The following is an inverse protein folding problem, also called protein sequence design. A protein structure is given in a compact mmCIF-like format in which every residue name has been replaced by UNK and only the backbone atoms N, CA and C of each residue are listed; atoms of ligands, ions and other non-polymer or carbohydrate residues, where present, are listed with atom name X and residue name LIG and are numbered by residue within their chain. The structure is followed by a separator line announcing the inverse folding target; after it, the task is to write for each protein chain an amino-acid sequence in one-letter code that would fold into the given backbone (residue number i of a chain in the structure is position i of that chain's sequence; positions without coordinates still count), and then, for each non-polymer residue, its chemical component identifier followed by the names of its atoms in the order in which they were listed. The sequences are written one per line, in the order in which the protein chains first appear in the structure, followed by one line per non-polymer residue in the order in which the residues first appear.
data_IF_472467475562
#
_entry.id   IF_472467475562
#
_cell.length_a   1.000
_cell.length_b   1.000
_cell.length_c   1.000
_cell.angle_alpha   90.00
_cell.angle_beta   90.00
_cell.angle_gamma   90.00
#
_symmetry.space_group_name_H-M   'P 1'
#
loop_
_entity.id
_entity.type
_entity.pdbx_description
1 polymer ?
#
# COMPACT_ATOMS: atom_id res chain seq x y z
N UNK A 1 -19.62 23.63 -33.30
CA UNK A 1 -18.37 24.29 -32.58
C UNK A 1 -18.09 23.00 -31.52
N UNK A 2 -16.96 22.26 -31.44
CA UNK A 2 -16.75 21.40 -31.22
C UNK A 2 -15.73 22.34 -29.98
N UNK A 3 -15.86 21.76 -28.69
CA UNK A 3 -15.48 22.19 -27.58
C UNK A 3 -13.76 21.47 -27.54
N UNK A 4 -12.78 21.18 -27.93
CA UNK A 4 -11.72 20.26 -27.51
C UNK A 4 -11.44 20.76 -26.29
N UNK A 5 -11.85 20.09 -25.15
CA UNK A 5 -11.41 20.38 -23.52
C UNK A 5 -9.62 20.14 -23.48
N UNK A 6 -8.90 20.75 -24.00
CA UNK A 6 -7.47 20.33 -24.22
C UNK A 6 -7.43 20.24 -22.27
N UNK A 7 -7.39 18.94 -21.50
CA UNK A 7 -6.78 18.56 -20.25
C UNK A 7 -5.63 19.09 -20.16
N UNK A 8 -5.43 20.32 -19.28
CA UNK A 8 -4.09 20.84 -18.93
C UNK A 8 -3.62 19.53 -18.22
N UNK A 9 -2.22 19.82 -18.13
CA UNK A 9 -1.44 18.57 -17.54
C UNK A 9 -1.28 19.37 -16.30
N UNK A 10 -1.63 18.50 -15.47
CA UNK A 10 -1.57 19.29 -13.50
C UNK A 10 -0.67 19.19 -13.44
N UNK A 11 -0.92 21.20 -12.91
CA UNK A 11 0.68 21.95 -12.38
C UNK A 11 1.39 20.85 -11.16
N UNK A 12 2.27 21.20 -11.32
CA UNK A 12 3.26 20.24 -10.48
C UNK A 12 2.33 20.56 -9.00
N UNK A 13 2.30 19.66 -8.18
CA UNK A 13 2.13 19.73 -6.73
C UNK A 13 2.84 19.09 -5.43
N UNK A 14 3.29 19.68 -4.44
CA UNK A 14 3.53 19.41 -3.11
C UNK A 14 2.79 18.42 -3.02
N UNK A 15 3.29 17.53 -1.51
CA UNK A 15 1.84 16.62 -1.05
C UNK A 15 0.95 17.19 -0.40
N UNK A 16 1.45 18.37 0.52
CA UNK A 16 0.26 19.05 1.06
C UNK A 16 -0.72 19.56 -0.11
N UNK A 17 -0.24 20.16 -0.99
CA UNK A 17 -1.24 20.77 -2.30
C UNK A 17 -1.89 19.28 -2.90
N UNK A 18 -1.20 18.42 -3.08
CA UNK A 18 -2.04 16.80 -3.29
C UNK A 18 -3.17 16.40 -2.55
N UNK A 19 -2.49 16.03 -1.25
CA UNK A 19 -3.63 16.54 -0.49
C UNK A 19 -4.67 16.32 -0.60
N UNK A 20 -5.11 17.99 -0.53
CA UNK A 20 -6.24 18.69 -0.39
C UNK A 20 -7.49 19.13 -2.21
N UNK A 21 -6.09 18.66 -2.47
CA UNK A 21 -6.68 18.43 -3.95
C UNK A 21 -7.32 17.19 -4.43
N UNK A 22 -6.93 16.17 -3.65
CA UNK A 22 -7.35 14.89 -4.12
C UNK A 22 -8.42 14.68 -3.13
N UNK A 23 -8.91 15.47 -1.68
CA UNK A 23 -10.19 15.33 -0.84
C UNK A 23 -10.90 16.06 -1.60
N UNK A 24 -10.62 16.95 -1.93
CA UNK A 24 -11.84 17.73 -3.12
C UNK A 24 -12.56 17.37 -4.19
N UNK A 25 -11.36 15.80 -4.84
CA UNK A 25 -12.51 15.03 -5.72
C UNK A 25 -12.37 13.57 -5.45
N UNK A 26 -12.88 13.30 -4.58
CA UNK A 26 -12.87 11.84 -3.80
C UNK A 26 -13.95 11.08 -4.86
N UNK A 27 -14.90 12.16 -5.63
CA UNK A 27 -15.98 11.33 -6.71
C UNK A 27 -15.35 11.06 -7.86
N UNK A 28 -14.46 11.98 -8.10
CA UNK A 28 -13.57 11.70 -9.39
C UNK A 28 -12.56 10.28 -9.65
N UNK A 29 -12.56 10.13 -8.90
CA UNK A 29 -11.28 9.09 -8.72
C UNK A 29 -10.55 8.90 -7.26
N UNK A 30 -9.73 7.75 -7.25
CA UNK A 30 -8.30 8.04 -6.55
C UNK A 30 -6.98 8.02 -7.26
N UNK A 31 -6.20 9.04 -6.33
CA UNK A 31 -4.66 9.21 -7.05
C UNK A 31 -3.72 9.21 -6.17
N UNK A 32 -2.31 8.83 -7.04
CA UNK A 32 -1.00 8.97 -6.26
C UNK A 32 -0.67 9.94 -6.74
N UNK A 33 0.43 10.41 -6.25
CA UNK A 33 1.12 11.45 -6.76
C UNK A 33 2.87 10.90 -6.48
N UNK A 34 3.03 11.33 -8.03
CA UNK A 34 4.47 10.58 -8.63
C UNK A 34 4.95 11.69 -8.74
N UNK A 35 6.24 12.36 -8.27
CA UNK A 35 7.41 13.32 -9.05
C UNK A 35 6.24 14.57 -8.88
N UNK A 36 5.58 14.64 -7.97
CA UNK A 36 4.65 16.23 -7.84
C UNK A 36 3.92 16.27 -9.14
N UNK A 37 3.26 15.12 -9.81
CA UNK A 37 2.45 14.81 -10.76
C UNK A 37 0.76 13.94 -9.93
N UNK A 38 -0.51 14.08 -9.76
CA UNK A 38 -1.15 13.38 -9.59
C UNK A 38 -1.57 12.11 -10.57
N UNK A 39 -1.66 10.92 -10.54
CA UNK A 39 -1.63 10.01 -11.12
C UNK A 39 -3.35 8.84 -10.76
N UNK A 40 -4.39 9.05 -12.07
CA UNK A 40 -5.47 8.34 -11.81
C UNK A 40 -5.13 6.77 -11.44
N UNK A 41 -5.71 6.41 -10.23
CA UNK A 41 -5.73 4.94 -10.16
C UNK A 41 -6.77 4.33 -10.72
N UNK A 42 -6.27 3.23 -11.56
CA UNK A 42 -7.28 2.39 -12.65
C UNK A 42 -8.45 1.88 -11.82
N UNK A 43 -9.64 1.68 -12.71
CA UNK A 43 -10.94 1.16 -11.55
C UNK A 43 -10.12 -0.41 -11.51
N UNK A 44 -10.61 -1.21 -10.41
CA UNK A 44 -9.51 -2.44 -10.11
C UNK A 44 -10.93 -3.56 -11.02
N UNK A 45 -9.87 -4.80 -11.28
CA UNK A 45 -11.46 -6.14 -10.89
C UNK A 45 -11.75 -6.72 -9.83
N UNK A 46 -12.54 -7.56 -10.25
CA UNK A 46 -13.77 -7.92 -9.02
C UNK A 46 -12.12 -9.01 -8.12
N UNK A 47 -11.25 -9.85 -9.38
CA UNK A 47 -10.28 -10.47 -8.41
C UNK A 47 -9.57 -10.23 -7.49
N UNK A 48 -8.59 -8.47 -7.95
CA UNK A 48 -8.12 -7.78 -7.31
C UNK A 48 -8.63 -7.47 -5.84
N UNK A 49 -9.44 -6.96 -6.13
CA UNK A 49 -10.41 -6.34 -4.74
C UNK A 49 -11.13 -7.54 -3.66
N UNK A 50 -11.14 -8.91 -4.14
CA UNK A 50 -11.23 -10.59 -3.31
C UNK A 50 -9.53 -10.41 -2.93
N UNK A 51 -8.64 -10.36 -3.54
CA UNK A 51 -7.43 -10.42 -3.04
C UNK A 51 -6.75 -9.14 -2.02
N UNK A 52 -7.11 -8.20 -2.05
CA UNK A 52 -7.00 -6.81 -0.76
C UNK A 52 -7.98 -7.42 0.03
N UNK A 53 -9.21 -7.86 -0.25
CA UNK A 53 -10.26 -8.06 1.23
C UNK A 53 -9.53 -9.35 2.17
N UNK A 54 -9.11 -10.08 1.50
CA UNK A 54 -8.24 -11.39 1.87
C UNK A 54 -7.03 -10.59 2.09
N UNK A 55 -6.43 -10.44 2.43
CA UNK A 55 -4.85 -9.63 2.65
C UNK A 55 -5.85 -9.01 3.91
N UNK A 56 -6.47 -7.79 4.32
CA UNK A 56 -6.91 -6.97 5.04
C UNK A 56 -7.63 -8.42 6.33
N UNK A 57 -7.83 -8.81 5.88
CA UNK A 57 -9.13 -9.92 7.03
C UNK A 57 -7.53 -10.80 7.79
N UNK A 58 -7.00 -11.34 6.98
CA UNK A 58 -5.47 -11.77 7.32
C UNK A 58 -4.66 -10.96 8.33
N UNK A 59 -4.28 -10.01 8.20
CA UNK A 59 -3.87 -8.93 8.77
C UNK A 59 -4.14 -8.95 10.07
N UNK A 60 -5.98 -8.14 10.06
CA UNK A 60 -6.67 -7.49 10.74
C UNK A 60 -6.78 -8.72 11.95
N UNK A 61 -6.95 -10.48 11.43
CA UNK A 61 -7.32 -11.35 12.34
C UNK A 61 -6.32 -11.70 12.97
N UNK A 62 -4.71 -11.51 12.27
CA UNK A 62 -3.58 -11.85 13.31
C UNK A 62 -3.30 -10.99 14.38
N UNK A 63 -3.22 -9.45 13.74
CA UNK A 63 -3.02 -8.11 14.51
C UNK A 63 -4.43 -8.49 16.30
N UNK A 64 -5.24 -8.77 15.69
CA UNK A 64 -6.52 -9.11 17.43
C UNK A 64 -5.98 -10.33 17.94
N UNK A 65 -5.95 -11.50 17.48
CA UNK A 65 -5.05 -12.72 17.60
C UNK A 65 -4.13 -12.67 18.43
N UNK A 66 -3.17 -11.90 18.29
CA UNK A 66 -1.64 -11.16 18.64
C UNK A 66 -2.24 -10.49 20.12
N UNK A 67 -3.50 -9.74 20.38
CA UNK A 67 -3.39 -8.40 21.53
C UNK A 67 -2.78 -7.38 20.60
N UNK A 68 -2.33 -6.93 19.50
CA UNK A 68 -1.65 -5.69 19.35
C UNK A 68 -2.39 -4.68 19.14
N UNK A 69 -1.66 -3.81 19.76
CA UNK A 69 -2.03 -2.01 19.61
C UNK A 69 -2.40 -2.06 18.03
N UNK A 70 -2.26 -2.29 17.10
CA UNK A 70 -1.86 -1.92 15.81
C UNK A 70 -3.51 -2.18 14.75
N UNK A 71 -3.60 -1.34 13.64
CA UNK A 71 -4.79 -1.42 12.91
C UNK A 71 -4.09 -2.07 11.53
N UNK A 72 -4.96 -2.44 11.25
CA UNK A 72 -4.89 -2.73 9.51
C UNK A 72 -5.91 -2.05 8.63
N UNK A 73 -5.06 -1.10 7.80
CA UNK A 73 -6.40 -0.56 7.18
C UNK A 73 -6.62 -1.27 5.45
N UNK A 74 -7.77 -1.02 4.70
CA UNK A 74 -7.58 -1.16 3.33
C UNK A 74 -6.95 0.13 2.70
N UNK A 75 -7.01 -0.43 1.20
CA UNK A 75 -7.00 0.94 0.26
C UNK A 75 -8.30 2.37 0.48
N UNK A 76 -7.19 3.14 0.04
CA UNK A 76 -8.02 4.78 0.34
C UNK A 76 -7.12 5.48 1.02
N UNK A 77 -6.09 4.81 2.02
CA UNK A 77 -5.17 5.26 2.85
C UNK A 77 -3.95 5.83 2.05
N UNK A 78 -3.82 7.38 2.27
CA UNK A 78 -2.53 7.75 2.18
C UNK A 78 -1.01 7.43 2.64
N UNK A 79 -0.05 7.51 2.01
CA UNK A 79 1.44 6.89 2.84
C UNK A 79 2.20 8.21 1.75
N UNK A 80 2.41 9.68 2.98
CA UNK A 80 3.77 10.73 2.19
C UNK A 80 4.97 10.00 2.21
N UNK A 81 5.17 9.89 1.16
CA UNK A 81 7.00 9.24 1.23
C UNK A 81 7.31 10.62 1.56
N UNK A 82 7.59 11.88 0.60
CA UNK A 82 8.30 12.50 0.63
C UNK A 82 7.44 14.02 -0.07
N UNK A 83 7.31 14.76 -0.23
CA UNK A 83 7.47 16.38 -0.06
C UNK A 83 6.51 16.33 -1.98
N UNK A 84 6.89 15.33 -2.92
CA UNK A 84 6.50 15.12 -4.03
C UNK A 84 5.69 13.41 -4.82
N UNK A 85 5.87 12.65 -3.67
CA UNK A 85 5.88 11.73 -3.54
C UNK A 85 4.12 10.78 -2.52
N UNK A 86 3.34 10.84 -3.05
CA UNK A 86 2.14 10.45 -2.03
C UNK A 86 1.46 8.75 -2.21
N UNK A 87 1.87 8.01 -1.64
CA UNK A 87 1.18 6.78 -2.65
C UNK A 87 -0.38 6.02 -1.57
N UNK A 88 -0.57 4.98 -2.28
CA UNK A 88 -1.98 4.38 -1.64
C UNK A 88 -1.70 3.15 -1.99
N UNK A 89 -1.30 2.61 -0.99
CA UNK A 89 -0.94 1.13 -0.78
C UNK A 89 -2.32 0.65 -0.78
N UNK A 90 -2.52 -0.36 -1.24
CA UNK A 90 -3.32 -1.89 -0.95
C UNK A 90 -3.77 -2.61 0.34
N UNK A 91 -3.18 -2.68 1.43
CA UNK A 91 -3.28 -2.31 2.28
C UNK A 91 -2.28 -1.92 3.22
N UNK A 92 -2.22 -1.74 4.70
CA UNK A 92 -0.80 -1.02 5.39
C UNK A 92 -1.45 -1.73 6.75
N UNK A 93 -0.56 -1.66 7.78
CA UNK A 93 -0.52 -1.96 9.10
C UNK A 93 -0.15 -0.51 9.80
N UNK A 94 -0.80 -0.01 10.85
CA UNK A 94 -0.58 1.12 11.33
C UNK A 94 -0.20 0.78 13.03
N UNK A 95 0.43 1.17 13.78
CA UNK A 95 0.81 0.62 14.91
C UNK A 95 0.49 2.31 15.99
N UNK A 96 -0.09 2.17 16.68
CA UNK A 96 -0.45 3.58 17.38
C UNK A 96 -1.75 3.91 17.64
N UNK A 97 -2.17 5.55 17.39
CA UNK A 97 -3.37 6.01 17.64
C UNK A 97 -3.16 6.78 16.73
N UNK A 98 -4.80 6.85 15.99
CA UNK A 98 -4.76 7.59 15.01
C UNK A 98 -6.26 8.43 14.80
N UNK A 99 -6.58 9.46 14.58
CA UNK A 99 -7.38 10.38 14.36
C UNK A 99 -8.70 9.56 13.24
N UNK A 100 -9.94 9.17 13.36
CA UNK A 100 -10.77 8.50 12.56
C UNK A 100 -11.68 9.49 11.19
N UNK A 101 -10.64 10.77 11.10
CA UNK A 101 -10.72 11.89 9.89
C UNK A 101 -9.06 11.65 9.26
N UNK A 102 -8.45 11.13 9.58
CA UNK A 102 -7.09 10.80 9.10
C UNK A 102 -7.05 10.81 7.77
N UNK A 103 -6.42 10.97 6.69
CA UNK A 103 -6.47 10.30 4.93
C UNK A 103 -4.95 10.00 5.21
N UNK A 104 -4.00 10.27 5.80
CA UNK A 104 -2.55 9.90 5.53
C UNK A 104 -2.98 9.39 6.94
N UNK A 105 -1.58 8.24 6.65
CA UNK A 105 -0.93 7.27 7.81
C UNK A 105 0.44 7.59 8.08
N UNK A 106 0.85 8.15 9.12
CA UNK A 106 1.83 8.88 9.48
C UNK A 106 3.28 7.73 9.58
N UNK A 107 2.88 6.88 10.12
CA UNK A 107 3.71 5.75 10.42
C UNK A 107 3.23 4.51 9.98
N UNK A 108 3.28 4.19 9.30
CA UNK A 108 2.89 2.86 8.65
C UNK A 108 3.78 1.40 8.99
N UNK A 109 3.75 0.81 9.55
CA UNK A 109 4.69 -0.64 9.64
C UNK A 109 4.86 -1.30 8.90
N UNK A 110 4.02 -1.73 8.19
CA UNK A 110 3.97 -2.83 6.88
C UNK A 110 2.81 -2.38 5.84
N UNK A 111 3.44 -2.51 4.73
CA UNK A 111 2.40 -2.14 3.45
C UNK A 111 2.52 -3.19 2.43
N UNK A 112 1.37 -2.82 1.71
CA UNK A 112 1.12 -4.34 0.73
C UNK A 112 0.36 -3.41 -0.48
N UNK A 113 1.01 -4.39 -1.58
CA UNK A 113 0.64 -4.29 -2.97
C UNK A 113 0.07 -5.54 -3.44
N UNK A 114 -1.02 -5.53 -4.17
CA UNK A 114 -1.79 -6.61 -4.79
C UNK A 114 -1.22 -6.48 -6.40
N UNK A 115 -0.78 -7.03 -6.96
CA UNK A 115 -0.25 -6.98 -8.32
C UNK A 115 -1.10 -7.78 -8.89
N UNK A 116 -1.94 -7.52 -10.17
CA UNK A 116 -2.68 -8.10 -11.24
C UNK A 116 -1.95 -7.38 -12.85
N UNK A 117 -2.30 -8.79 -13.31
CA UNK A 117 -1.90 -8.71 -14.40
C UNK A 117 -2.03 -7.30 -15.69
N UNK A 118 -3.44 -6.75 -15.39
CA UNK A 118 -3.97 -5.63 -15.74
C UNK A 118 -3.38 -4.32 -15.12
N UNK A 119 -2.47 -4.53 -13.93
CA UNK A 119 -1.33 -3.16 -13.10
C UNK A 119 -0.52 -3.23 -13.83
N UNK A 120 -0.52 -2.88 -15.28
CA UNK A 120 0.40 -2.23 -16.00
C UNK A 120 1.13 -0.63 -15.55
N UNK A 121 1.09 -0.43 -14.76
CA UNK A 121 1.62 1.02 -14.13
C UNK A 121 2.25 0.85 -12.80
N UNK A 122 2.04 -0.82 -12.06
CA UNK A 122 2.74 -1.00 -10.96
C UNK A 122 4.25 -1.18 -11.33
N UNK A 123 5.15 -0.05 -10.74
CA UNK A 123 6.30 -0.42 -10.71
C UNK A 123 7.11 -0.61 -9.50
N UNK A 124 7.31 -2.06 -9.44
CA UNK A 124 7.91 -2.51 -7.83
C UNK A 124 9.21 -2.48 -7.30
N UNK A 125 10.06 -1.97 -8.26
CA UNK A 125 11.19 -1.28 -7.87
C UNK A 125 11.19 -0.19 -7.02
N UNK A 126 10.29 1.18 -8.06
CA UNK A 126 10.06 2.38 -7.47
C UNK A 126 9.39 2.25 -6.10
N UNK A 127 8.30 1.80 -5.83
CA UNK A 127 7.61 1.23 -4.51
C UNK A 127 8.69 0.95 -3.89
N UNK A 128 9.29 0.18 -3.78
CA UNK A 128 10.45 -0.09 -2.75
C UNK A 128 11.16 0.41 -2.28
N UNK A 129 11.91 1.42 -3.15
CA UNK A 129 12.65 2.67 -2.72
C UNK A 129 12.06 3.18 -2.59
N UNK A 130 10.67 4.17 -2.70
CA UNK A 130 9.91 5.10 -1.57
C UNK A 130 9.70 4.22 -0.67
N UNK A 131 9.20 3.48 -0.53
CA UNK A 131 8.17 2.51 0.86
C UNK A 131 9.51 2.64 1.81
N UNK A 132 11.09 2.33 1.27
CA UNK A 132 12.21 2.11 2.54
C UNK A 132 13.05 3.41 2.69
N UNK A 133 12.51 4.21 1.88
CA UNK A 133 12.84 5.81 2.40
C UNK A 133 12.17 6.37 3.69
N UNK A 134 10.72 5.51 3.93
CA UNK A 134 10.29 5.94 4.98
C UNK A 134 10.72 4.89 6.29
N UNK A 135 11.35 5.73 7.20
CA UNK A 135 11.57 5.04 8.56
C UNK A 135 10.72 4.06 9.07
N UNK A 136 9.80 4.23 9.56
CA UNK A 136 8.60 3.43 10.30
C UNK A 136 8.25 2.21 9.10
N UNK A 137 8.52 2.08 7.73
CA UNK A 137 7.85 0.65 7.10
C UNK A 137 9.07 0.14 7.55
N UNK A 138 8.76 -0.92 7.86
CA UNK A 138 9.58 -2.18 8.42
C UNK A 138 9.46 -3.44 7.44
N UNK A 139 8.24 -3.58 6.95
CA UNK A 139 8.62 -4.84 5.91
C UNK A 139 7.15 -3.79 4.42
N UNK A 140 7.52 -4.51 3.51
CA UNK A 140 6.64 -4.20 2.22
C UNK A 140 6.14 -5.67 1.56
N UNK A 141 5.11 -5.56 1.42
CA UNK A 141 4.79 -7.23 0.83
C UNK A 141 4.39 -6.59 -0.77
N UNK A 142 4.40 -7.82 -1.34
CA UNK A 142 4.00 -8.09 -3.25
C UNK A 142 3.54 -9.16 -3.18
N UNK A 143 1.90 -9.09 -3.41
CA UNK A 143 1.34 -10.39 -3.57
C UNK A 143 0.46 -10.07 -5.23
N UNK A 144 1.30 -11.52 -5.78
CA UNK A 144 0.70 -12.01 -7.14
C UNK A 144 -0.07 -12.45 -6.96
N UNK A 145 -1.37 -12.30 -7.16
CA UNK A 145 -2.56 -13.33 -6.66
C UNK A 145 -3.09 -14.18 -8.01
N UNK A 146 -2.46 -13.90 -9.22
CA UNK A 146 -2.60 -15.20 -9.84
C UNK A 146 -1.62 -16.15 -10.25
N UNK A 147 -0.47 -16.40 -9.31
CA UNK A 147 0.75 -16.83 -9.04
C UNK A 147 0.66 -17.45 -7.66
N UNK A 148 -0.45 -17.16 -6.65
CA UNK A 148 -0.44 -17.47 -5.38
C UNK A 148 1.00 -17.30 -4.57
N UNK A 149 1.77 -16.21 -5.09
CA UNK A 149 3.16 -15.67 -4.34
C UNK A 149 3.04 -14.94 -3.64
N UNK A 150 3.81 -14.47 -2.74
CA UNK A 150 3.91 -13.20 -1.87
C UNK A 150 5.59 -13.03 -2.23
N UNK A 151 5.86 -12.02 -2.37
CA UNK A 151 7.56 -11.21 -2.54
C UNK A 151 7.56 -10.87 -0.98
N UNK A 152 8.32 -10.82 0.09
CA UNK A 152 8.31 -10.13 0.95
C UNK A 152 9.79 -9.67 1.51
N UNK A 153 9.67 -7.97 1.39
CA UNK A 153 11.11 -7.34 2.04
C UNK A 153 10.83 -6.54 3.29
N UNK A 154 11.75 -7.07 3.90
CA UNK A 154 12.20 -6.42 5.09
C UNK A 154 13.11 -6.06 5.13
N UNK A 155 13.26 -5.00 6.34
CA UNK A 155 14.74 -4.37 6.98
C UNK A 155 14.96 -5.35 7.95
N UNK A 156 16.28 -5.32 8.14
CA UNK A 156 17.39 -6.52 8.81
C UNK A 156 17.67 -5.51 10.11
N UNK A 157 18.54 -6.28 10.43
CA UNK A 157 19.51 -5.32 12.10
C UNK A 157 20.45 -4.71 11.30
N UNK A 158 20.90 -4.97 10.10
CA UNK A 158 22.10 -4.25 9.39
C UNK A 158 21.69 -3.20 8.94
N UNK A 159 22.15 -2.37 9.11
CA UNK A 159 21.54 -0.01 8.13
C UNK A 159 21.54 -0.53 7.06
N UNK A 160 20.59 -0.18 6.35
CA UNK A 160 20.88 0.00 4.68
C UNK A 160 20.35 -1.56 3.98
N UNK A 161 20.25 -2.69 4.77
CA UNK A 161 20.31 -3.93 3.84
C UNK A 161 18.55 -3.74 3.99
N UNK A 162 17.90 -4.60 3.00
CA UNK A 162 16.64 -4.80 3.20
C UNK A 162 16.78 -6.28 2.06
N UNK A 163 16.21 -7.54 2.84
CA UNK A 163 16.15 -8.74 3.08
C UNK A 163 14.61 -9.45 2.23
N UNK A 164 14.96 -9.96 1.18
CA UNK A 164 13.88 -10.91 0.07
C UNK A 164 13.43 -12.45 0.54
N UNK A 165 12.71 -12.70 0.47
CA UNK A 165 11.93 -14.17 0.51
C UNK A 165 10.59 -14.15 -0.36
N UNK A 166 10.69 -14.99 -0.88
CA UNK A 166 10.02 -15.21 -1.67
C UNK A 166 8.86 -16.65 -1.14
N UNK A 167 7.63 -16.56 -1.01
CA UNK A 167 6.79 -17.35 -0.47
C UNK A 167 5.68 -18.04 -1.05
N UNK A 168 5.14 -19.03 -1.33
CA UNK A 168 3.89 -19.73 -1.62
C UNK A 168 2.87 -20.18 -0.25
N UNK A 169 1.73 -20.94 -1.17
CA UNK A 169 0.35 -21.51 -0.04
C UNK A 169 1.66 -22.74 0.56
N UNK A 170 1.38 -22.62 1.78
CA UNK A 170 1.89 -23.90 2.73
C UNK A 170 2.89 -22.84 3.64
N UNK A 171 3.79 -21.95 3.08
CA UNK A 171 4.72 -21.38 4.08
C UNK A 171 4.02 -20.16 4.78
N UNK A 172 4.35 -19.77 6.17
CA UNK A 172 4.38 -18.91 6.93
C UNK A 172 5.41 -17.20 7.19
N UNK A 173 4.99 -16.35 6.62
CA UNK A 173 5.19 -14.93 6.84
C UNK A 173 5.18 -14.39 8.45
N UNK A 174 6.50 -14.38 8.91
CA UNK A 174 7.14 -13.36 10.12
C UNK A 174 6.79 -12.29 10.06
N UNK A 175 5.76 -11.73 10.85
CA UNK A 175 5.65 -10.11 10.62
C UNK A 175 5.90 -9.40 11.71
N UNK A 176 7.69 -9.71 11.92
CA UNK A 176 8.30 -8.85 12.99
C UNK A 176 9.03 -7.39 12.88
N UNK A 177 8.62 -6.55 13.29
CA UNK A 177 8.32 -5.90 13.98
C UNK A 177 6.60 -6.03 13.06
N UNK A 178 5.44 -5.65 13.64
CA UNK A 178 5.10 -5.82 15.34
C UNK A 178 5.04 -6.62 16.06
N UNK A 179 5.08 -8.07 15.23
CA UNK A 179 5.22 -9.00 16.36
C UNK A 179 4.46 -10.24 15.91
N UNK A 180 3.81 -10.53 14.78
CA UNK A 180 3.07 -11.53 14.36
C UNK A 180 3.10 -12.59 13.02
N UNK A 181 2.24 -13.47 12.90
CA UNK A 181 2.59 -14.31 11.72
C UNK A 181 1.10 -14.45 10.69
N UNK A 182 1.75 -14.72 9.38
CA UNK A 182 -0.04 -14.86 8.70
C UNK A 182 0.60 -16.01 7.62
N UNK A 183 0.02 -17.08 7.71
CA UNK A 183 -0.32 -18.18 6.67
C UNK A 183 -0.43 -17.39 5.03
N UNK A 184 0.52 -18.27 4.08
CA UNK A 184 0.23 -17.26 2.62
C UNK A 184 -0.65 -17.69 2.41
N UNK A 185 -1.30 -18.81 2.50
CA UNK A 185 -2.63 -19.73 2.68
C UNK A 185 -4.14 -18.07 2.58
N UNK A 186 -4.12 -17.96 4.43
CA UNK A 186 -4.83 -16.91 4.36
C UNK A 186 -4.96 -15.27 3.76
N UNK A 187 -4.23 -15.35 2.70
CA UNK A 187 -3.87 -14.22 1.94
C UNK A 187 -4.67 -14.32 0.55
N UNK A 188 -5.25 -15.95 0.28
CA UNK A 188 -5.60 -16.03 -0.66
C UNK A 188 -6.78 -16.53 -0.43
N UNK A 189 -7.44 -17.10 0.64
CA UNK A 189 -8.73 -17.40 0.87
C UNK A 189 -9.68 -16.54 0.64
N UNK A 190 -11.02 -16.39 0.31
CA UNK A 190 -11.64 -15.30 0.07
C UNK A 190 -12.77 -16.15 1.64
#
# INVERSE_FOLDING_TARGET
MSTTVKTALPEKMSAEEFLAWADSRKTEGRYELIDGYPVLLQAERASHNEYKASVWLALRTALRSGGLACTAFTDGMSVRIDDHVVREPDALVHCGAYDRSDIVVSNPVIVVEVISPSSVRSDPGRKLLDYFSVPSIRQYLILYGDEERVVHHRRTEIEGEIATRILGRGDTLDLSPPGFSVTVDALFDS
#
